data_IF_588509239506
#
_entry.id   IF_588509239506
#
_cell.length_a   1.000
_cell.length_b   1.000
_cell.length_c   1.000
_cell.angle_alpha   90.00
_cell.angle_beta   90.00
_cell.angle_gamma   90.00
#
_symmetry.space_group_name_H-M   'P 1'
#
loop_
_entity.id
_entity.type
_entity.pdbx_description
1 polymer ?
#
# COMPACT_ATOMS: atom_id res chain seq x y z
N UNK A 1 10.65 -2.86 -0.59
CA UNK A 1 10.04 -3.59 0.81
C UNK A 1 9.82 -2.64 1.69
N UNK A 2 8.86 -2.70 2.34
CA UNK A 2 8.68 -1.24 3.33
C UNK A 2 7.30 -1.96 4.52
N UNK A 3 7.25 -1.88 5.68
CA UNK A 3 6.21 -2.08 6.57
C UNK A 3 5.31 -0.79 6.88
N UNK A 4 4.22 -0.62 6.88
CA UNK A 4 3.05 0.17 7.62
C UNK A 4 2.58 -0.38 8.97
N UNK A 5 2.63 0.91 10.01
CA UNK A 5 2.04 0.61 11.01
C UNK A 5 1.64 1.53 12.16
N UNK A 6 1.16 1.09 12.95
CA UNK A 6 -0.23 2.05 14.06
C UNK A 6 0.96 3.06 14.55
N UNK A 7 1.91 2.55 14.47
CA UNK A 7 3.00 3.94 15.50
C UNK A 7 3.01 3.49 16.97
N UNK A 8 2.70 2.21 17.13
CA UNK A 8 2.64 1.46 18.43
C UNK A 8 4.35 1.32 19.17
N UNK A 9 4.87 1.83 20.07
CA UNK A 9 6.34 1.70 20.40
C UNK A 9 6.69 0.54 20.42
N UNK A 10 5.75 -0.57 21.07
CA UNK A 10 6.44 -2.16 20.98
C UNK A 10 6.25 -2.28 19.87
N UNK A 11 5.67 -2.44 18.83
CA UNK A 11 5.37 -3.15 17.90
C UNK A 11 6.84 -2.39 16.60
N UNK A 12 6.91 -0.81 17.02
CA UNK A 12 8.14 -0.46 15.98
C UNK A 12 9.37 -0.76 16.74
N UNK A 13 9.78 -1.09 18.18
CA UNK A 13 10.83 -1.86 18.62
C UNK A 13 10.78 -3.11 17.57
N UNK A 14 10.29 -4.39 18.21
CA UNK A 14 10.08 -5.64 17.67
C UNK A 14 10.32 -5.14 16.36
N UNK A 15 9.93 -4.66 15.23
CA UNK A 15 9.94 -4.09 13.82
C UNK A 15 11.67 -3.99 13.00
N UNK A 16 12.26 -3.09 14.50
CA UNK A 16 13.72 -2.96 14.21
C UNK A 16 14.15 -4.06 14.55
N UNK A 17 14.79 -4.84 15.67
CA UNK A 17 15.02 -5.92 15.64
C UNK A 17 14.91 -7.43 15.07
N UNK A 18 13.86 -7.17 14.43
CA UNK A 18 13.24 -8.72 13.34
C UNK A 18 14.17 -8.02 11.80
N UNK A 19 13.55 -6.98 11.64
CA UNK A 19 13.78 -6.54 10.51
C UNK A 19 14.68 -4.95 10.55
N UNK A 20 15.94 -4.54 10.66
CA UNK A 20 16.48 -3.69 10.77
C UNK A 20 16.60 -2.91 9.41
N UNK A 21 17.21 -3.58 8.52
CA UNK A 21 17.02 -2.70 7.23
C UNK A 21 15.93 -2.35 6.36
N UNK A 22 15.16 -3.01 7.06
CA UNK A 22 12.92 -2.51 6.24
C UNK A 22 12.88 -1.09 6.84
N UNK A 23 12.64 -0.07 6.02
CA UNK A 23 11.96 1.19 6.61
C UNK A 23 10.42 1.19 6.77
N UNK A 24 10.16 1.56 8.07
CA UNK A 24 9.05 1.64 8.31
C UNK A 24 7.97 2.95 8.54
N UNK A 25 6.86 3.23 8.03
CA UNK A 25 6.01 3.83 7.62
C UNK A 25 4.75 4.36 8.66
N UNK A 26 4.31 5.06 8.77
CA UNK A 26 2.86 5.91 10.00
C UNK A 26 1.75 5.23 8.37
N UNK A 27 0.93 4.33 9.38
CA UNK A 27 -0.38 4.49 8.82
C UNK A 27 -1.52 5.85 8.68
N UNK A 28 -1.63 6.20 7.76
CA UNK A 28 -2.16 7.47 7.37
C UNK A 28 -3.57 7.38 8.58
N UNK A 29 -3.97 6.47 8.70
CA UNK A 29 -5.08 6.10 9.27
C UNK A 29 -4.89 6.39 10.72
N UNK A 30 -4.39 6.01 11.15
CA UNK A 30 -3.64 5.89 12.66
C UNK A 30 -2.90 6.88 13.14
N UNK A 31 -2.46 7.69 12.16
CA UNK A 31 -1.93 9.11 12.32
C UNK A 31 -2.99 10.60 12.24
N UNK A 32 -3.99 10.21 11.41
CA UNK A 32 -5.36 11.11 11.53
C UNK A 32 -6.01 10.66 12.82
N UNK A 33 -6.20 9.09 13.29
CA UNK A 33 -6.83 9.31 14.78
C UNK A 33 -5.92 10.01 16.13
N UNK A 34 -4.90 9.89 16.15
CA UNK A 34 -3.64 10.60 16.99
C UNK A 34 -4.38 12.30 16.62
N UNK A 35 -3.99 12.90 16.01
CA UNK A 35 -4.73 14.17 15.45
C UNK A 35 -6.00 14.39 15.70
N UNK A 36 -7.21 13.49 16.00
CA UNK A 36 -8.07 13.77 16.28
C UNK A 36 -8.76 13.40 17.51
N UNK A 37 -7.40 12.55 18.38
CA UNK A 37 -7.35 12.91 19.84
C UNK A 37 -7.06 14.10 20.32
N UNK A 38 -5.78 14.28 19.89
CA UNK A 38 -4.57 15.38 20.22
C UNK A 38 -5.72 17.29 19.44
N UNK A 39 -6.30 17.20 18.75
CA UNK A 39 -6.88 18.42 18.02
C UNK A 39 -8.41 18.26 18.21
N UNK A 40 -9.18 17.72 18.73
CA UNK A 40 -10.43 17.93 18.71
C UNK A 40 -11.68 18.62 18.13
N UNK A 41 -11.13 20.13 17.80
CA UNK A 41 -11.94 21.38 17.13
C UNK A 41 -11.56 21.31 15.85
N UNK A 42 -10.13 20.27 15.12
CA UNK A 42 -9.92 20.39 13.92
C UNK A 42 -10.12 19.33 13.08
N UNK A 43 -11.16 18.31 13.58
CA UNK A 43 -11.17 17.18 13.41
C UNK A 43 -12.00 17.41 11.90
N UNK A 44 -13.20 18.11 11.69
CA UNK A 44 -14.53 17.99 10.57
C UNK A 44 -13.66 18.71 9.47
N UNK A 45 -12.95 20.22 9.64
CA UNK A 45 -12.20 20.81 9.15
C UNK A 45 -11.09 20.28 8.17
N UNK A 46 -10.51 19.57 8.46
CA UNK A 46 -8.70 18.98 8.50
C UNK A 46 -9.12 17.66 7.77
N UNK A 47 -9.75 16.63 8.12
CA UNK A 47 -10.07 15.16 7.49
C UNK A 47 -9.59 15.27 5.91
N UNK A 48 -10.42 15.89 5.16
CA UNK A 48 -9.96 15.66 3.57
C UNK A 48 -8.65 16.23 3.29
N UNK A 49 -8.37 17.76 3.72
CA UNK A 49 -7.18 17.92 3.75
C UNK A 49 -5.93 17.31 3.81
N UNK A 50 -6.23 16.73 5.07
CA UNK A 50 -4.86 15.48 5.52
C UNK A 50 -4.86 14.32 4.80
N UNK A 51 -5.84 13.56 4.43
CA UNK A 51 -6.18 12.52 3.02
C UNK A 51 -5.62 12.49 1.53
N UNK A 52 -6.01 14.07 1.87
CA UNK A 52 -5.51 14.36 0.28
C UNK A 52 -3.76 15.25 0.09
N UNK A 53 -3.42 15.58 1.23
CA UNK A 53 -1.76 15.94 1.40
C UNK A 53 -1.14 14.42 1.36
N UNK A 54 -1.75 13.60 2.77
CA UNK A 54 -0.87 12.39 2.58
C UNK A 54 -0.59 11.52 1.70
N UNK A 55 -1.81 11.68 0.74
CA UNK A 55 -1.74 10.98 -0.86
C UNK A 55 -1.34 11.74 -2.18
N UNK A 56 -0.96 12.95 -1.25
CA UNK A 56 -0.31 13.90 -2.92
C UNK A 56 0.82 13.23 -3.73
N UNK A 57 0.42 13.39 -4.93
CA UNK A 57 1.71 12.58 -6.02
C UNK A 57 3.22 13.56 -6.19
N UNK A 58 3.03 14.91 -5.79
CA UNK A 58 3.75 15.99 -6.21
C UNK A 58 3.88 17.03 -4.64
N UNK A 59 4.73 17.01 -4.57
CA UNK A 59 5.52 18.12 -3.76
C UNK A 59 4.69 19.24 -3.52
N UNK A 60 4.61 20.35 -4.84
CA UNK A 60 4.09 21.29 -4.92
C UNK A 60 2.38 21.25 -4.68
N UNK A 61 1.96 19.91 -4.75
CA UNK A 61 0.16 19.83 -3.97
C UNK A 61 0.46 19.54 -3.10
N UNK A 62 1.25 18.99 -2.65
CA UNK A 62 1.51 18.39 -0.57
C UNK A 62 1.51 20.00 -0.10
N UNK A 63 2.68 21.03 -0.32
CA UNK A 63 2.83 21.78 0.15
C UNK A 63 1.81 23.00 0.36
N UNK A 64 0.90 23.16 -1.30
CA UNK A 64 -0.17 23.87 -1.02
C UNK A 64 -1.64 23.70 -0.20
N UNK A 65 -1.51 21.74 0.00
CA UNK A 65 -2.34 21.32 1.22
C UNK A 65 -1.85 21.54 2.67
N UNK A 66 -0.55 21.32 2.96
CA UNK A 66 -0.01 21.35 3.97
C UNK A 66 0.03 23.26 4.53
N UNK A 67 0.05 24.13 3.10
CA UNK A 67 -0.07 25.67 3.82
C UNK A 67 -1.62 25.79 4.31
N UNK A 68 -2.64 25.04 3.68
CA UNK A 68 -3.75 25.44 4.11
C UNK A 68 -4.44 24.46 5.45
N UNK A 69 -3.92 23.19 6.14
CA UNK A 69 -3.64 22.61 7.27
C UNK A 69 -3.31 23.97 8.65
N UNK A 70 -2.03 24.48 8.10
CA UNK A 70 -1.20 25.87 8.49
C UNK A 70 -2.72 26.52 9.44
N UNK A 71 -3.26 26.94 8.11
CA UNK A 71 -3.95 28.11 8.51
C UNK A 71 -4.79 27.97 9.28
N UNK A 72 -5.36 26.69 9.14
CA UNK A 72 -6.68 26.19 10.01
C UNK A 72 -6.31 26.29 11.42
N UNK A 73 -5.35 25.66 11.48
CA UNK A 73 -4.62 25.15 12.58
C UNK A 73 -3.13 24.24 12.64
N UNK A 74 -2.20 25.63 13.01
CA UNK A 74 -0.88 26.02 12.62
C UNK A 74 -0.47 24.55 14.17
N UNK A 75 -1.03 24.21 14.67
CA UNK A 75 -0.52 23.00 15.85
C UNK A 75 -0.69 21.42 15.59
N UNK A 76 -1.64 21.39 14.33
CA UNK A 76 -1.64 20.26 13.53
C UNK A 76 -0.41 19.95 12.40
N UNK A 77 -0.43 21.23 11.83
CA UNK A 77 0.67 20.79 10.98
C UNK A 77 1.63 20.68 12.12
N UNK A 78 2.43 21.29 13.20
CA UNK A 78 3.65 21.01 13.84
C UNK A 78 3.48 19.83 14.28
N UNK A 79 2.71 19.14 14.50
CA UNK A 79 2.20 18.06 15.22
C UNK A 79 2.82 16.24 13.90
N UNK A 80 2.16 16.90 12.36
CA UNK A 80 2.39 16.35 11.16
C UNK A 80 3.83 16.49 10.84
N UNK A 81 4.82 17.67 11.11
CA UNK A 81 6.07 17.99 10.63
C UNK A 81 6.50 17.00 11.95
N UNK A 82 6.60 17.15 13.22
CA UNK A 82 7.56 16.13 14.26
C UNK A 82 6.57 14.64 13.79
N UNK A 83 5.57 14.46 13.27
CA UNK A 83 5.74 12.59 12.99
C UNK A 83 7.19 12.09 11.67
N UNK A 84 7.47 12.86 11.02
CA UNK A 84 8.06 13.19 10.37
C UNK A 84 7.51 12.84 8.73
N UNK A 85 7.87 13.66 7.79
CA UNK A 85 6.67 13.70 6.32
C UNK A 85 7.07 12.44 5.80
N UNK A 86 8.51 12.11 5.70
CA UNK A 86 8.73 10.65 4.73
C UNK A 86 8.18 9.68 5.24
N UNK A 87 7.74 9.25 6.98
CA UNK A 87 7.63 8.21 7.55
C UNK A 87 5.61 8.33 7.11
N UNK A 88 4.73 9.67 6.60
CA UNK A 88 3.72 9.13 6.43
C UNK A 88 3.10 9.67 5.10
N UNK A 89 3.64 10.80 3.96
CA UNK A 89 3.39 11.15 2.94
C UNK A 89 4.02 10.99 2.19
N UNK A 90 3.34 10.35 0.75
CA UNK A 90 4.11 9.59 -0.27
C UNK A 90 4.61 10.25 -1.11
N UNK A 91 4.76 11.95 -1.50
CA UNK A 91 5.85 12.14 -1.99
C UNK A 91 6.73 12.42 -1.20
N UNK A 92 6.55 11.85 -0.32
CA UNK A 92 8.12 12.93 1.21
C UNK A 92 8.78 10.96 1.33
N UNK A 93 8.19 9.71 1.17
CA UNK A 93 8.95 8.36 1.05
C UNK A 93 10.14 8.65 0.42
N UNK A 94 11.01 7.83 0.90
CA UNK A 94 11.96 7.03 0.59
C UNK A 94 12.02 6.30 0.09
N UNK A 95 10.87 5.35 0.02
CA UNK A 95 10.85 4.22 -1.13
C UNK A 95 9.19 4.14 -1.62
N UNK A 96 9.36 3.56 -2.95
CA UNK A 96 7.59 3.59 -3.59
C UNK A 96 7.15 2.43 -2.93
N UNK A 97 5.99 2.87 -1.85
CA UNK A 97 5.02 1.79 -1.01
C UNK A 97 3.33 1.96 -2.00
N UNK A 98 3.93 2.18 -3.41
CA UNK A 98 2.24 2.05 -3.82
C UNK A 98 1.45 3.16 -3.28
N UNK A 99 0.00 1.94 -3.68
CA UNK A 99 -0.92 2.59 -3.11
C UNK A 99 -1.17 2.05 -1.40
N UNK A 100 -0.17 0.87 -0.44
CA UNK A 100 0.13 0.48 0.66
C UNK A 100 0.39 1.79 1.29
N UNK A 101 -0.69 2.84 1.96
CA UNK A 101 -0.87 4.27 2.90
C UNK A 101 -1.27 3.43 4.37
N UNK A 102 -1.93 2.80 4.51
CA UNK A 102 -2.67 2.11 5.81
C UNK A 102 -2.22 0.84 6.29
N UNK A 103 -2.42 0.07 7.62
CA UNK A 103 -2.40 -1.19 8.00
C UNK A 103 -3.90 -2.03 7.94
N UNK A 104 -4.55 -1.31 6.83
CA UNK A 104 -5.63 -2.29 6.85
C UNK A 104 -5.65 -3.89 6.27
N UNK A 105 -4.65 -4.54 6.11
CA UNK A 105 -4.48 -5.85 6.05
C UNK A 105 -4.19 -6.30 7.13
N UNK A 106 -3.53 -5.75 7.57
CA UNK A 106 -2.93 -6.22 9.31
C UNK A 106 -4.01 -6.29 10.08
N UNK A 107 -5.28 -5.31 10.03
CA UNK A 107 -6.27 -5.11 10.78
C UNK A 107 -7.39 -6.28 10.21
N UNK A 108 -7.07 -6.58 9.08
CA UNK A 108 -7.77 -7.47 8.17
C UNK A 108 -7.65 -8.83 8.93
N UNK A 109 -6.36 -9.06 8.67
CA UNK A 109 -5.49 -10.24 9.43
C UNK A 109 -5.96 -10.38 10.86
N UNK A 110 -5.67 -9.21 11.39
CA UNK A 110 -5.82 -9.47 13.00
C UNK A 110 -7.42 -9.62 13.16
N UNK A 111 -8.65 -9.22 12.55
CA UNK A 111 -9.79 -9.58 12.43
C UNK A 111 -9.88 -10.97 12.28
N UNK A 112 -9.13 -11.83 11.42
CA UNK A 112 -9.74 -13.27 11.11
C UNK A 112 -8.83 -13.96 12.34
N UNK A 113 -8.06 -13.49 13.39
CA UNK A 113 -7.39 -14.10 14.27
C UNK A 113 -7.79 -13.09 16.11
N UNK A 114 -8.98 -12.99 15.74
CA UNK A 114 -9.27 -12.85 17.17
C UNK A 114 -9.58 -13.95 18.50
N UNK A 115 -10.20 -15.05 17.62
CA UNK A 115 -10.34 -16.53 18.17
C UNK A 115 -8.70 -16.95 18.71
N UNK A 116 -8.08 -17.34 17.66
CA UNK A 116 -6.80 -17.63 17.73
C UNK A 116 -5.96 -17.34 19.07
N UNK A 117 -5.96 -15.95 19.11
CA UNK A 117 -5.24 -14.62 20.51
C UNK A 117 -5.44 -15.66 21.56
N UNK A 118 -6.79 -16.49 21.98
CA UNK A 118 -7.16 -16.79 23.58
C UNK A 118 -5.91 -18.32 23.43
N UNK A 119 -5.68 -18.70 22.01
CA UNK A 119 -5.11 -20.19 22.32
C UNK A 119 -3.75 -20.57 22.82
N UNK A 120 -3.01 -21.01 23.27
CA UNK A 120 -1.37 -21.01 23.18
C UNK A 120 -0.52 -20.50 22.14
N UNK A 121 0.65 -20.13 22.48
CA UNK A 121 1.37 -19.75 20.98
C UNK A 121 1.27 -20.79 19.88
N UNK A 122 1.34 -22.46 20.35
CA UNK A 122 1.51 -23.32 19.67
C UNK A 122 0.25 -23.60 18.45
N UNK A 123 -1.19 -23.40 19.30
CA UNK A 123 -2.18 -23.41 18.86
C UNK A 123 -2.45 -21.98 17.72
N UNK A 124 -2.33 -21.38 18.25
CA UNK A 124 -2.31 -19.48 17.59
C UNK A 124 -1.16 -19.31 16.35
N UNK A 125 -0.24 -20.00 16.17
CA UNK A 125 0.58 -20.18 15.39
C UNK A 125 -0.05 -21.26 14.22
N UNK A 126 -0.56 -22.22 14.64
CA UNK A 126 -1.23 -23.56 13.27
C UNK A 126 -2.49 -22.52 13.26
N UNK A 127 -3.28 -22.03 13.76
CA UNK A 127 -4.26 -21.41 13.47
C UNK A 127 -3.74 -20.41 11.99
N UNK A 128 -2.86 -19.52 12.57
CA UNK A 128 -1.87 -18.56 11.37
C UNK A 128 -1.40 -19.36 10.00
N UNK A 129 -1.09 -20.39 10.69
CA UNK A 129 -0.89 -21.49 9.51
C UNK A 129 -1.62 -21.71 8.54
N UNK A 130 -3.20 -22.46 8.92
CA UNK A 130 -4.18 -22.68 8.34
C UNK A 130 -4.93 -21.74 7.72
N UNK A 131 -5.18 -20.54 8.50
CA UNK A 131 -5.29 -18.99 7.80
C UNK A 131 -4.52 -18.72 6.30
N UNK A 132 -2.98 -18.76 6.41
CA UNK A 132 -2.52 -18.38 5.35
C UNK A 132 -2.07 -19.57 4.11
N UNK A 133 -2.63 -20.82 4.55
CA UNK A 133 -2.58 -21.97 3.70
C UNK A 133 -3.72 -21.85 2.78
N UNK A 134 -4.76 -21.46 3.54
CA UNK A 134 -6.27 -22.11 2.60
C UNK A 134 -6.15 -20.61 1.86
N UNK A 135 -5.15 -19.28 2.34
CA UNK A 135 -5.50 -18.02 1.47
C UNK A 135 -4.32 -17.99 -0.17
N UNK A 136 -2.94 -19.32 0.54
CA UNK A 136 -2.41 -19.28 -1.10
C UNK A 136 -2.95 -20.04 -1.56
N UNK A 137 -3.26 -21.58 -0.94
CA UNK A 137 -3.86 -21.93 -2.15
C UNK A 137 -5.18 -21.53 -2.99
N UNK A 138 -5.96 -20.60 -2.51
CA UNK A 138 -6.88 -19.78 -3.34
C UNK A 138 -6.27 -18.58 -4.04
N UNK A 139 -5.77 -18.30 -3.73
CA UNK A 139 -4.65 -17.15 -4.61
C UNK A 139 -4.25 -18.05 -6.04
N UNK A 140 -3.39 -19.30 -5.72
CA UNK A 140 -2.69 -19.72 -6.57
C UNK A 140 -3.96 -20.32 -7.31
N UNK A 141 -4.36 -21.07 -7.35
CA UNK A 141 -6.26 -21.27 -8.04
C UNK A 141 -6.81 -19.85 -8.37
N UNK A 142 -6.75 -19.22 -8.13
CA UNK A 142 -7.15 -17.48 -9.14
C UNK A 142 -6.00 -17.60 -9.89
N UNK A 143 -5.10 -17.74 -9.75
CA UNK A 143 -3.96 -16.86 -10.92
C UNK A 143 -4.05 -18.33 -11.91
N UNK A 144 -4.00 -19.76 -11.58
CA UNK A 144 -4.03 -20.26 -12.81
C UNK A 144 -5.26 -20.37 -13.48
N UNK A 145 -5.73 -20.05 -13.45
CA UNK A 145 -7.24 -19.48 -14.52
C UNK A 145 -7.20 -17.93 -14.94
N UNK A 146 -5.99 -17.10 -14.48
CA UNK A 146 -6.37 -15.53 -15.08
C UNK A 146 -4.63 -15.52 -15.60
N UNK A 147 -4.72 -15.72 -16.88
CA UNK A 147 -3.62 -15.60 -17.65
C UNK A 147 -3.55 -14.51 -18.32
N UNK A 148 -2.52 -14.37 -18.51
CA UNK A 148 -2.17 -13.06 -20.13
C UNK A 148 -2.86 -11.52 -19.48
N UNK A 149 -3.29 -11.41 -18.37
CA UNK A 149 -4.20 -9.86 -17.87
C UNK A 149 -3.64 -9.73 -17.06
N UNK A 150 -3.94 -8.46 -16.24
CA UNK A 150 -4.01 -7.62 -14.98
C UNK A 150 -4.84 -8.35 -14.13
N UNK A 151 -4.13 -8.43 -13.12
CA UNK A 151 -5.18 -9.03 -11.50
C UNK A 151 -6.30 -7.91 -11.76
N UNK A 152 -7.93 -8.48 -11.69
CA UNK A 152 -9.36 -7.80 -11.44
C UNK A 152 -8.84 -6.14 -11.31
N UNK A 153 -8.24 -5.98 -9.85
CA UNK A 153 -8.71 -4.84 -9.15
C UNK A 153 -7.73 -3.84 -9.85
N UNK A 154 -6.52 -4.00 -10.45
CA UNK A 154 -5.54 -3.31 -11.76
C UNK A 154 -6.21 -3.35 -12.77
N UNK A 155 -7.01 -4.19 -13.66
CA UNK A 155 -7.87 -3.31 -14.31
C UNK A 155 -8.96 -2.46 -14.04
N UNK A 156 -9.61 -2.74 -13.09
CA UNK A 156 -10.29 -1.91 -12.67
C UNK A 156 -9.78 -0.27 -12.53
N UNK A 157 -8.42 -0.51 -11.98
CA UNK A 157 -7.63 1.22 -11.74
C UNK A 157 -7.28 1.34 -13.38
N UNK A 158 -7.01 0.28 -14.06
CA UNK A 158 -6.46 0.89 -15.91
C UNK A 158 -8.08 1.81 -16.35
N UNK A 159 -9.02 1.46 -16.18
CA UNK A 159 -10.12 1.52 -16.84
C UNK A 159 -10.87 2.71 -16.29
N UNK A 160 -10.78 3.09 -14.66
CA UNK A 160 -10.71 3.90 -13.77
C UNK A 160 -9.92 5.29 -14.58
N UNK A 161 -8.44 4.95 -15.01
CA UNK A 161 -7.71 5.61 -15.46
C UNK A 161 -7.85 6.47 -16.66
N UNK A 162 -8.29 5.64 -17.28
CA UNK A 162 -8.63 5.88 -18.97
C UNK A 162 -10.15 6.04 -19.13
N UNK A 163 -10.97 6.12 -18.44
CA UNK A 163 -12.11 7.32 -17.78
C UNK A 163 -11.92 8.48 -17.70
N UNK A 164 -10.50 8.73 -17.15
CA UNK A 164 -10.33 10.15 -16.83
C UNK A 164 -9.79 10.51 -17.58
N UNK A 165 -8.67 9.67 -18.75
CA UNK A 165 -8.56 10.79 -19.86
C UNK A 165 -9.70 11.20 -20.80
N UNK A 166 -8.98 12.72 -21.39
CA UNK A 166 -10.08 13.92 -21.66
C UNK A 166 -9.93 13.83 -23.35
N UNK A 167 -8.99 13.24 -23.87
CA UNK A 167 -8.47 14.61 -25.21
C UNK A 167 -7.86 15.67 -24.74
N UNK A 168 -6.96 15.61 -24.01
CA UNK A 168 -5.71 16.73 -23.45
C UNK A 168 -5.23 16.99 -24.73
N UNK A 169 -4.79 18.53 -24.62
CA UNK A 169 -3.82 18.61 -25.60
C UNK A 169 -2.50 18.32 -25.51
N UNK A 170 -1.76 17.57 -26.53
CA UNK A 170 -0.70 16.40 -26.44
C UNK A 170 -0.11 17.48 -27.64
N UNK A 171 1.41 17.70 -27.33
CA UNK A 171 2.31 18.18 -28.02
C UNK A 171 3.65 17.21 -27.82
N UNK A 172 4.02 16.67 -29.22
CA UNK A 172 4.96 15.94 -28.82
C UNK A 172 6.14 16.45 -29.00
N UNK A 173 7.11 15.95 -27.93
CA UNK A 173 8.67 16.87 -27.90
C UNK A 173 9.34 15.57 -29.19
N UNK A 174 8.86 13.96 -28.91
CA UNK A 174 10.15 13.38 -29.14
C UNK A 174 8.95 11.61 -29.85
N UNK A 175 9.17 10.65 -29.96
CA UNK A 175 8.44 9.87 -29.73
C UNK A 175 8.02 9.03 -28.77
N UNK A 176 8.20 9.25 -27.83
CA UNK A 176 8.20 9.06 -26.41
C UNK A 176 7.90 9.72 -25.53
N UNK A 177 8.51 11.02 -25.58
CA UNK A 177 8.31 12.34 -24.52
C UNK A 177 6.90 13.10 -25.53
N UNK A 178 5.59 13.37 -24.83
CA UNK A 178 5.16 14.42 -24.47
C UNK A 178 4.68 15.75 -23.56
N UNK A 179 4.54 16.93 -24.14
CA UNK A 179 3.27 17.71 -23.23
C UNK A 179 2.34 17.71 -23.38
N UNK A 180 1.56 17.50 -22.22
CA UNK A 180 0.07 17.20 -22.01
C UNK A 180 -0.32 18.31 -21.26
N UNK A 181 -1.32 19.31 -21.99
CA UNK A 181 -2.42 20.02 -21.21
C UNK A 181 -3.68 19.42 -20.59
N UNK A 182 -3.11 20.01 -19.76
CA UNK A 182 -5.02 19.56 -18.89
C UNK A 182 -5.19 20.64 -17.88
N UNK A 183 -6.51 21.02 -17.92
CA UNK A 183 -6.79 22.11 -16.89
C UNK A 183 -5.86 23.61 -16.64
N UNK A 184 -5.48 24.23 -17.70
CA UNK A 184 -4.28 25.38 -17.68
C UNK A 184 -3.29 24.85 -17.21
N UNK A 185 -2.67 23.27 -17.10
CA UNK A 185 -1.23 23.00 -16.45
C UNK A 185 -0.67 21.98 -17.53
N UNK A 186 1.04 22.14 -17.88
CA UNK A 186 1.45 20.81 -18.53
C UNK A 186 2.35 20.04 -17.79
N UNK A 187 2.12 19.26 -18.53
CA UNK A 187 2.21 17.71 -17.74
C UNK A 187 3.60 17.33 -18.73
N UNK A 188 4.18 16.93 -18.44
CA UNK A 188 5.66 15.91 -18.84
C UNK A 188 4.94 14.25 -19.33
N UNK A 189 5.14 13.84 -19.91
CA UNK A 189 4.55 11.96 -20.12
C UNK A 189 6.31 11.58 -20.47
N UNK A 190 6.80 10.50 -20.50
CA UNK A 190 7.80 9.70 -21.10
C UNK A 190 7.33 8.02 -21.04
N UNK A 191 6.93 8.01 -22.37
CA UNK A 191 6.23 6.56 -22.44
C UNK A 191 7.24 5.30 -22.49
N UNK A 192 8.45 5.69 -22.52
CA UNK A 192 9.48 4.66 -22.45
C UNK A 192 10.01 4.18 -20.67
N UNK A 193 10.49 5.61 -20.38
CA UNK A 193 10.22 5.45 -18.97
C UNK A 193 9.19 5.22 -18.24
N UNK A 194 8.13 4.67 -18.35
CA UNK A 194 7.29 5.32 -17.98
C UNK A 194 6.79 6.22 -16.75
N UNK A 195 7.39 7.46 -17.00
CA UNK A 195 7.01 8.39 -16.04
C UNK A 195 6.43 9.39 -16.49
N UNK A 196 5.30 9.95 -15.67
CA UNK A 196 4.72 11.26 -15.59
C UNK A 196 4.80 12.65 -14.42
N UNK A 197 5.17 13.40 -14.91
CA UNK A 197 5.17 14.57 -14.16
C UNK A 197 4.21 14.92 -13.00
N UNK A 198 2.93 14.23 -12.97
CA UNK A 198 1.92 14.49 -12.71
C UNK A 198 2.10 13.13 -11.09
N UNK A 199 3.11 12.35 -11.25
CA UNK A 199 3.65 11.27 -10.63
C UNK A 199 3.04 10.06 -10.21
N UNK A 200 1.95 10.38 -10.76
CA UNK A 200 0.63 8.35 -10.63
C UNK A 200 1.42 7.69 -11.35
N UNK A 201 2.05 7.93 -12.92
CA UNK A 201 2.41 6.40 -13.53
C UNK A 201 3.49 5.93 -13.21
N UNK A 202 4.90 6.75 -12.14
CA UNK A 202 5.83 5.90 -11.76
C UNK A 202 5.44 5.26 -10.44
N UNK A 203 4.72 6.09 -9.71
CA UNK A 203 4.74 5.83 -8.05
C UNK A 203 3.41 4.48 -8.34
N UNK A 204 2.24 4.15 -9.35
CA UNK A 204 1.14 3.06 -9.11
C UNK A 204 1.80 2.31 -9.75
N UNK A 205 2.73 2.64 -10.35
CA UNK A 205 3.55 1.60 -11.54
C UNK A 205 2.18 1.32 -12.82
N UNK A 206 1.26 2.09 -13.43
CA UNK A 206 0.11 1.93 -14.10
C UNK A 206 -0.12 3.12 -14.62
N UNK A 207 -0.38 2.99 -16.07
CA UNK A 207 -0.74 4.39 -16.97
C UNK A 207 -1.56 5.12 -16.18
N UNK A 208 -0.87 6.73 -15.74
CA UNK A 208 -2.05 7.65 -15.10
C UNK A 208 -3.29 8.09 -16.52
N UNK A 209 -3.98 8.89 -16.21
CA UNK A 209 -4.51 9.66 -17.14
C UNK A 209 -3.97 10.39 -18.35
N UNK A 210 -3.31 11.08 -17.68
CA UNK A 210 -2.14 12.01 -19.23
C UNK A 210 -1.40 10.67 -19.97
N UNK A 211 -0.41 9.18 -19.29
CA UNK A 211 -0.26 8.61 -20.03
C UNK A 211 -1.18 7.86 -20.76
N UNK A 212 -1.89 7.57 -20.66
CA UNK A 212 -3.25 6.92 -21.66
C UNK A 212 -3.58 7.62 -22.70
N UNK A 213 -3.60 9.22 -22.60
CA UNK A 213 -4.39 10.30 -23.44
C UNK A 213 -3.27 10.16 -24.60
N UNK A 214 -1.79 9.79 -23.87
CA UNK A 214 -0.53 10.04 -25.46
C UNK A 214 -0.81 8.52 -25.63
N UNK A 215 -1.30 7.35 -24.92
CA UNK A 215 -0.92 6.01 -25.57
C UNK A 215 -2.25 5.44 -26.80
N UNK A 216 -3.42 7.00 -26.47
CA UNK A 216 -4.66 6.17 -27.48
C UNK A 216 -4.36 7.54 -28.64
N UNK A 217 -3.55 8.65 -28.63
CA UNK A 217 -2.88 9.17 -30.07
C UNK A 217 -2.24 8.28 -30.82
N UNK A 218 -1.22 8.11 -30.00
CA UNK A 218 -0.28 6.68 -30.54
C UNK A 218 -0.95 5.25 -31.17
N UNK A 219 -2.05 5.40 -30.92
CA UNK A 219 -2.99 3.83 -31.43
C UNK A 219 -2.82 2.58 -31.22
N UNK A 220 -2.68 2.74 -29.45
CA UNK A 220 -1.98 1.80 -28.65
C UNK A 220 -3.12 1.39 -28.23
N UNK A 221 -3.28 0.00 -28.42
CA UNK A 221 -4.60 -0.48 -28.30
C UNK A 221 -4.71 -1.58 -26.81
N UNK A 222 -3.66 -1.98 -26.62
CA UNK A 222 -3.29 -2.59 -25.53
C UNK A 222 -2.16 -2.00 -24.69
N UNK A 223 -2.82 -1.45 -23.23
CA UNK A 223 -1.95 -0.90 -22.58
C UNK A 223 -1.64 -1.66 -21.35
N UNK A 224 -1.40 -2.91 -21.24
CA UNK A 224 -0.90 -3.79 -20.37
C UNK A 224 0.39 -3.88 -20.05
N UNK A 225 1.60 -3.55 -21.25
CA UNK A 225 2.91 -3.88 -21.16
C UNK A 225 3.23 -2.58 -20.62
N UNK A 226 2.23 -1.25 -20.32
CA UNK A 226 2.35 -0.51 -19.87
C UNK A 226 2.48 -0.39 -18.10
N UNK A 227 2.00 -1.45 -17.88
CA UNK A 227 1.74 -1.58 -16.28
C UNK A 227 3.36 -2.20 -15.73
N UNK A 228 3.48 -2.10 -14.55
CA UNK A 228 4.41 -3.28 -14.06
C UNK A 228 3.88 -4.96 -14.21
N UNK A 229 4.67 -5.83 -13.92
CA UNK A 229 4.56 -7.17 -14.20
C UNK A 229 4.05 -7.54 -12.83
N UNK A 230 4.30 -6.42 -11.46
CA UNK A 230 3.50 -7.09 -10.10
C UNK A 230 2.01 -6.88 -10.08
N UNK A 231 1.35 -6.40 -11.25
CA UNK A 231 0.09 -6.85 -11.08
C UNK A 231 -0.34 -7.56 -11.99
N UNK A 232 0.41 -8.33 -12.88
CA UNK A 232 -0.13 -9.69 -13.47
C UNK A 232 -0.12 -10.78 -12.39
N UNK A 233 -1.15 -11.82 -12.94
CA UNK A 233 -1.59 -12.99 -12.13
C UNK A 233 -0.36 -13.64 -11.52
N UNK A 234 0.60 -14.20 -12.60
CA UNK A 234 2.25 -14.31 -12.39
C UNK A 234 2.86 -14.41 -11.27
N UNK A 235 2.58 -12.73 -10.87
CA UNK A 235 3.58 -12.20 -9.50
C UNK A 235 2.71 -12.92 -8.39
N UNK A 236 1.17 -13.03 -8.94
CA UNK A 236 0.45 -13.61 -7.38
C UNK A 236 0.65 -15.07 -7.01
N UNK A 237 1.34 -15.61 -8.10
CA UNK A 237 1.38 -17.02 -8.47
C UNK A 237 3.07 -17.40 -7.49
N UNK A 238 3.60 -16.66 -8.20
CA UNK A 238 5.62 -16.48 -7.32
C UNK A 238 4.95 -16.15 -6.05
N UNK A 239 4.22 -15.23 -5.68
CA UNK A 239 4.18 -14.71 -3.76
C UNK A 239 3.67 -15.75 -3.05
N UNK A 240 3.21 -16.43 -3.97
CA UNK A 240 2.41 -17.71 -3.03
C UNK A 240 2.75 -19.16 -3.64
N UNK A 241 3.85 -19.21 -4.23
CA UNK A 241 4.55 -20.48 -4.84
C UNK A 241 5.23 -21.39 -3.77
N UNK A 242 5.16 -20.76 -2.44
CA UNK A 242 5.71 -21.87 -1.34
C UNK A 242 4.77 -22.37 -0.84
N UNK A 243 4.48 -23.87 -0.56
CA UNK A 243 3.03 -24.37 0.12
C UNK A 243 3.47 -24.02 1.59
N UNK A 244 2.89 -23.62 2.30
CA UNK A 244 2.32 -23.98 3.77
C UNK A 244 2.19 -25.74 4.05
N UNK A 245 3.10 -25.99 3.87
CA UNK A 245 3.16 -27.54 4.63
C UNK A 245 2.11 -27.88 6.18
N UNK A 246 1.15 -28.86 5.68
CA UNK A 246 0.98 -29.22 6.86
C UNK A 246 1.84 -29.70 7.99
N UNK A 247 1.02 -29.38 9.63
CA UNK A 247 1.07 -29.98 10.57
C UNK A 247 0.94 -30.76 10.62
N UNK A 248 2.04 -32.17 11.17
CA UNK A 248 1.11 -33.42 11.78
C UNK A 248 0.43 -33.42 12.78
N UNK A 249 -0.29 -34.41 13.51
CA UNK A 249 -1.39 -34.23 14.51
C UNK A 249 -0.50 -34.13 15.81
N UNK A 250 -0.48 -33.54 17.19
CA UNK A 250 0.04 -32.95 18.29
C UNK A 250 0.52 -34.54 18.95
N UNK A 251 -0.49 -36.05 18.14
CA UNK A 251 -0.18 -36.91 18.84
C UNK A 251 0.92 -37.61 18.15
N UNK A 252 1.25 -37.12 16.95
CA UNK A 252 2.46 -37.88 16.39
C UNK A 252 3.53 -36.65 16.27
N UNK A 253 4.04 -36.02 17.02
CA UNK A 253 4.98 -34.85 17.02
C UNK A 253 6.34 -35.51 17.44
N UNK A 254 7.17 -35.91 17.15
CA UNK A 254 8.66 -36.00 17.69
C UNK A 254 9.35 -34.71 18.19
N UNK A 255 8.79 -34.61 19.43
CA UNK A 255 10.06 -33.66 20.46
C UNK A 255 9.31 -34.06 21.85
N UNK A 256 10.93 -33.56 22.12
CA UNK A 256 11.25 -33.81 24.17
C UNK A 256 9.97 -33.82 24.58
N UNK A 257 9.74 -34.46 25.94
CA UNK A 257 8.24 -34.35 26.16
C UNK A 257 8.11 -33.20 26.85
N UNK A 258 9.16 -32.58 27.54
CA UNK A 258 9.04 -31.34 28.87
C UNK A 258 8.86 -30.48 27.89
N UNK A 259 8.91 -30.61 26.28
CA UNK A 259 8.50 -29.29 25.25
C UNK A 259 6.63 -29.44 24.99
N UNK A 260 6.22 -30.51 24.55
CA UNK A 260 5.34 -31.42 24.38
C UNK A 260 4.23 -30.83 25.73
N UNK A 261 4.92 -31.22 27.00
CA UNK A 261 4.21 -30.77 28.16
C UNK A 261 3.94 -29.07 28.61
N UNK A 262 4.97 -28.30 27.91
CA UNK A 262 5.20 -26.98 28.29
C UNK A 262 3.89 -26.27 27.20
N UNK A 263 2.78 -25.28 28.01
CA UNK A 263 1.61 -24.76 27.57
C UNK A 263 2.30 -23.31 27.68
N UNK A 264 2.61 -23.00 26.55
CA UNK A 264 2.91 -20.78 26.68
C UNK A 264 1.64 -20.77 25.89
N UNK A 265 1.39 -19.82 27.14
CA UNK A 265 0.03 -18.83 26.57
C UNK A 265 0.46 -17.58 26.35
N UNK A 266 -0.10 -16.93 25.78
CA UNK A 266 -0.12 -15.41 25.13
C UNK A 266 0.19 -14.83 26.15
N UNK A 267 0.95 -13.34 25.82
CA UNK A 267 0.85 -12.27 27.20
C UNK A 267 -0.33 -12.30 27.10
N UNK A 268 -0.83 -12.04 28.47
CA UNK A 268 -2.02 -11.18 29.16
C UNK A 268 -2.28 -9.92 28.53
N UNK A 269 -3.64 -9.41 27.49
CA UNK A 269 -3.67 -8.22 27.46
C UNK A 269 -4.13 -7.47 28.87
N UNK A 270 -3.29 -6.33 28.78
CA UNK A 270 -3.58 -5.40 29.31
C UNK A 270 -4.47 -3.68 28.77
#
# INVERSE_FOLDING_TARGET
MCVVLDRNESIMKSVRIVFPNVPYYACIWHLWKNVCGNFKRSRNTLSDLFYSMAKAYRKTDFDKLMANVDKVNHRVKKHLEDAGYEKWSRVHSTVNRGRMMTSNIAECINGCLVEARQLSILEFLEEVRILFGSWHCKSREIASYTKDTLGRRFEEVLIINASKSSKMELVPSSEFIFSVYEAGRRYIVCLERKVCSCGRFQLDEIPCAHAIDVLKEKNVKDMHPYCTDYYKPDALAKTNEIPMVPMPDKEDWSAPEDVVAETVYPPRYR
#
